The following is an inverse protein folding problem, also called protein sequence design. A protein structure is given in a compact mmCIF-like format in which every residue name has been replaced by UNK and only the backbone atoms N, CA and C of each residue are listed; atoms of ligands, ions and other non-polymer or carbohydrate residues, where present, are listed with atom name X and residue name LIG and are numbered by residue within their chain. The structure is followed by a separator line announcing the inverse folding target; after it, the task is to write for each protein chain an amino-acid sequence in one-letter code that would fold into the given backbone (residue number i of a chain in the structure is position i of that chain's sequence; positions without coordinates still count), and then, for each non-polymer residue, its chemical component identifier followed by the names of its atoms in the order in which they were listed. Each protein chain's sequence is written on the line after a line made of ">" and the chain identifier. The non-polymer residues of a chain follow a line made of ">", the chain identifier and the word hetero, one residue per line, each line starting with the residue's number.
data_IF_576507671452
#
_entry.id   IF_576507671452
#
_cell.length_a   1.000
_cell.length_b   1.000
_cell.length_c   1.000
_cell.angle_alpha   90.00
_cell.angle_beta   90.00
_cell.angle_gamma   90.00
#
_symmetry.space_group_name_H-M   'P 1'
#
loop_
_entity.id
_entity.type
_entity.pdbx_description
1 polymer ?
#
# COMPACT_ATOMS: atom_id res chain seq x y z
N UNK A 1 8.21 7.33 25.83
CA UNK A 1 9.18 6.40 25.91
C UNK A 1 10.39 6.32 26.72
N UNK A 2 11.27 5.17 27.65
CA UNK A 2 12.48 5.47 28.42
C UNK A 2 13.54 4.65 27.45
N UNK A 3 14.56 5.09 27.67
CA UNK A 3 15.81 4.08 26.96
C UNK A 3 16.83 4.29 27.89
N UNK A 4 16.98 3.13 28.66
CA UNK A 4 18.38 3.37 29.23
C UNK A 4 19.35 2.72 28.75
N UNK A 5 20.82 2.88 29.20
CA UNK A 5 21.72 1.83 28.59
C UNK A 5 22.90 2.05 29.76
N UNK A 6 23.86 1.13 29.79
CA UNK A 6 25.05 1.22 30.79
C UNK A 6 25.93 2.42 30.37
N UNK A 7 26.89 3.14 30.40
CA UNK A 7 28.01 3.64 29.76
C UNK A 7 28.95 3.72 30.41
N UNK A 8 30.20 3.93 30.04
CA UNK A 8 31.61 3.92 30.37
C UNK A 8 32.75 4.63 29.56
N UNK A 9 33.60 5.32 30.45
CA UNK A 9 34.63 5.79 30.05
C UNK A 9 35.67 5.35 28.80
N UNK A 10 35.85 3.67 29.11
CA UNK A 10 37.03 2.91 28.69
C UNK A 10 36.05 1.09 28.51
N UNK A 11 36.16 0.88 27.37
CA UNK A 11 35.57 -0.39 27.29
C UNK A 11 36.79 -1.70 27.56
N UNK A 12 37.86 -1.25 27.57
CA UNK A 12 39.03 -2.24 28.18
C UNK A 12 39.16 -2.36 29.53
N UNK A 13 38.38 -1.63 30.41
CA UNK A 13 38.69 -2.02 31.58
C UNK A 13 38.10 -3.32 32.10
N UNK A 14 39.07 -4.15 33.13
CA UNK A 14 38.63 -4.87 33.96
C UNK A 14 37.09 -5.11 34.50
N UNK A 15 36.40 -5.94 34.25
CA UNK A 15 35.07 -6.05 35.03
C UNK A 15 34.02 -6.24 33.99
N UNK A 16 32.81 -6.85 33.84
CA UNK A 16 31.60 -7.16 32.83
C UNK A 16 31.22 -5.72 32.66
N UNK A 17 30.87 -4.82 33.51
CA UNK A 17 29.62 -3.70 33.04
C UNK A 17 30.42 -3.03 32.15
N UNK A 18 31.99 -2.91 31.64
CA UNK A 18 32.94 -2.07 31.13
C UNK A 18 32.56 -2.87 29.25
N UNK A 19 33.03 -3.62 28.75
CA UNK A 19 32.83 -4.17 27.52
C UNK A 19 31.48 -4.18 26.83
N UNK A 20 30.42 -4.24 27.39
CA UNK A 20 29.46 -4.36 26.83
C UNK A 20 28.36 -3.10 27.06
N UNK A 21 28.95 -1.70 28.18
CA UNK A 21 28.84 -0.39 28.06
C UNK A 21 28.81 0.27 26.68
N UNK A 22 28.38 1.43 26.85
CA UNK A 22 28.18 2.52 25.61
C UNK A 22 29.56 3.36 26.44
N UNK A 23 30.28 3.83 24.94
CA UNK A 23 31.31 4.82 25.23
C UNK A 23 30.51 6.45 24.68
N UNK A 24 31.92 7.14 24.71
CA UNK A 24 31.45 8.59 24.50
C UNK A 24 31.11 8.08 22.83
N UNK A 25 31.36 7.88 21.84
CA UNK A 25 31.61 7.69 20.82
C UNK A 25 30.07 6.84 20.37
N UNK A 26 29.87 5.60 20.97
CA UNK A 26 28.41 5.21 20.76
C UNK A 26 27.30 5.66 20.99
N UNK A 27 27.48 6.34 22.05
CA UNK A 27 26.71 7.40 22.85
C UNK A 27 26.38 8.31 21.90
N UNK A 28 27.01 9.19 21.18
CA UNK A 28 26.79 10.17 19.98
C UNK A 28 26.00 9.48 18.89
N UNK A 29 26.65 8.67 18.37
CA UNK A 29 26.37 7.54 17.25
C UNK A 29 24.93 6.86 17.60
N UNK A 30 24.48 6.91 19.22
CA UNK A 30 23.40 6.54 19.38
C UNK A 30 21.91 8.01 19.06
N UNK A 31 22.47 8.94 19.60
CA UNK A 31 22.05 9.81 19.44
C UNK A 31 21.62 10.85 17.85
N UNK A 32 22.52 10.32 17.41
CA UNK A 32 22.90 10.64 15.97
C UNK A 32 21.30 9.35 15.11
N UNK A 33 21.43 8.53 15.43
CA UNK A 33 20.89 7.46 15.01
C UNK A 33 19.08 8.09 15.62
N UNK A 34 18.96 8.05 17.20
CA UNK A 34 17.65 8.80 17.61
C UNK A 34 17.34 9.64 16.80
N UNK A 35 17.89 10.81 16.42
CA UNK A 35 17.30 12.10 15.87
C UNK A 35 17.31 11.63 14.24
N UNK A 36 17.75 10.65 13.62
CA UNK A 36 17.68 10.40 12.40
C UNK A 36 15.90 9.77 12.07
N UNK A 37 15.40 8.23 13.38
CA UNK A 37 14.60 7.80 13.75
C UNK A 37 13.45 7.93 13.89
N UNK A 38 13.54 9.75 14.43
CA UNK A 38 12.10 10.67 14.83
C UNK A 38 11.86 11.00 13.30
N UNK A 39 12.90 11.59 12.63
CA UNK A 39 12.22 11.72 10.98
C UNK A 39 11.96 10.95 10.57
N UNK A 40 12.34 9.82 10.29
CA UNK A 40 11.95 8.04 9.70
C UNK A 40 11.09 7.42 10.10
N UNK A 41 11.01 7.08 11.12
CA UNK A 41 9.87 5.95 11.58
C UNK A 41 8.50 6.09 11.20
N UNK A 42 8.31 7.15 10.54
CA UNK A 42 6.50 6.88 9.77
C UNK A 42 5.59 7.54 11.04
N UNK A 43 4.50 6.41 10.17
CA UNK A 43 2.71 6.59 11.14
C UNK A 43 2.83 4.90 11.14
N UNK A 44 2.43 4.84 12.44
CA UNK A 44 1.08 3.26 12.38
C UNK A 44 0.37 3.27 11.06
N UNK A 45 -0.17 4.09 10.99
CA UNK A 45 -1.27 4.17 9.61
C UNK A 45 -0.81 3.76 8.40
N UNK A 46 -1.37 2.65 8.05
CA UNK A 46 -0.75 2.25 6.75
C UNK A 46 -1.86 2.72 5.56
N UNK A 47 -1.61 3.90 5.17
CA UNK A 47 -1.77 4.83 4.33
C UNK A 47 -0.99 5.56 2.68
N UNK A 48 -1.58 5.23 1.64
CA UNK A 48 -0.68 6.13 0.47
C UNK A 48 -0.13 7.48 0.66
N UNK A 49 1.04 7.51 0.51
CA UNK A 49 1.14 9.17 0.75
C UNK A 49 0.71 9.92 -0.49
N UNK A 50 0.87 11.34 -1.00
CA UNK A 50 0.07 12.12 -1.61
C UNK A 50 0.83 12.20 -3.17
N UNK A 51 2.34 11.70 -2.63
CA UNK A 51 2.50 11.41 -4.56
C UNK A 51 2.67 9.67 -4.76
N UNK A 52 2.18 8.80 -4.28
CA UNK A 52 1.71 7.80 -4.30
C UNK A 52 0.08 8.09 -5.36
N UNK A 53 -0.38 8.63 -4.62
CA UNK A 53 -1.58 9.03 -5.56
C UNK A 53 -2.21 8.87 -6.90
N UNK A 54 -0.93 9.36 -7.65
CA UNK A 54 -0.84 9.44 -9.03
C UNK A 54 -0.71 8.16 -9.53
N UNK A 55 0.70 7.24 -8.85
CA UNK A 55 1.20 5.84 -9.38
C UNK A 55 0.32 4.57 -9.00
N UNK A 56 -1.08 5.19 -8.20
CA UNK A 56 -1.72 3.99 -7.65
C UNK A 56 -2.96 4.31 -8.69
N UNK A 57 -3.31 5.44 -8.79
CA UNK A 57 -4.67 5.30 -10.09
C UNK A 57 -3.93 4.79 -11.34
N UNK A 58 -3.15 4.80 -11.99
CA UNK A 58 -2.73 4.04 -13.03
C UNK A 58 -2.06 2.55 -13.27
N UNK A 59 -1.49 2.75 -12.06
CA UNK A 59 -0.99 0.77 -12.15
C UNK A 59 -1.95 0.34 -11.12
N UNK A 60 -2.76 0.20 -11.01
CA UNK A 60 -4.04 -0.17 -10.22
C UNK A 60 -4.61 -0.69 -11.98
N UNK A 61 -5.22 -1.67 -11.24
CA UNK A 61 -6.16 -2.48 -12.44
C UNK A 61 -7.79 -1.78 -12.21
N UNK A 62 -8.57 -1.46 -13.69
CA UNK A 62 -10.16 -2.07 -13.54
C UNK A 62 -10.64 -3.11 -13.88
N UNK A 63 -11.85 -3.51 -13.62
CA UNK A 63 -12.46 -4.44 -14.32
C UNK A 63 -12.94 -3.50 -15.58
N UNK A 64 -12.86 -4.50 -16.86
CA UNK A 64 -12.85 -4.08 -18.01
C UNK A 64 -14.01 -4.92 -18.50
N UNK A 65 -14.79 -5.28 -20.04
CA UNK A 65 -15.00 -5.90 -20.81
C UNK A 65 -14.43 -6.33 -21.83
N UNK A 66 -14.54 -7.95 -21.44
CA UNK A 66 -13.74 -8.79 -22.71
C UNK A 66 -13.94 -8.61 -24.21
N UNK A 67 -15.36 -8.28 -23.97
CA UNK A 67 -16.02 -8.66 -25.35
C UNK A 67 -17.13 -7.78 -25.12
N UNK A 68 -17.76 -7.77 -26.36
CA UNK A 68 -19.14 -6.69 -26.33
C UNK A 68 -20.43 -7.15 -25.32
N UNK A 69 -20.71 -6.40 -24.53
CA UNK A 69 -21.95 -7.03 -23.54
C UNK A 69 -22.86 -6.20 -23.73
N UNK A 70 -24.21 -6.49 -24.75
CA UNK A 70 -25.22 -6.10 -25.29
C UNK A 70 -26.20 -5.32 -23.45
N UNK A 71 -26.83 -4.51 -23.42
CA UNK A 71 -28.05 -3.80 -22.59
C UNK A 71 -28.89 -4.96 -21.64
N UNK A 72 -29.10 -4.94 -20.43
CA UNK A 72 -29.60 -5.81 -19.87
C UNK A 72 -29.26 -7.35 -19.79
N UNK A 73 -28.05 -7.97 -20.62
CA UNK A 73 -27.08 -9.00 -20.07
C UNK A 73 -27.09 -9.22 -18.91
N UNK A 74 -26.65 -10.48 -18.20
CA UNK A 74 -26.29 -10.99 -17.02
C UNK A 74 -24.92 -10.68 -16.93
N UNK A 75 -23.97 -9.94 -16.15
CA UNK A 75 -22.51 -10.05 -16.23
C UNK A 75 -22.08 -11.27 -15.51
N UNK A 76 -21.61 -12.13 -16.28
CA UNK A 76 -20.57 -13.17 -15.91
C UNK A 76 -19.14 -12.98 -15.90
N UNK A 77 -18.14 -14.28 -15.15
CA UNK A 77 -16.91 -13.94 -15.14
C UNK A 77 -16.30 -13.74 -16.18
N UNK A 78 -16.28 -14.34 -17.46
CA UNK A 78 -16.28 -14.75 -18.53
C UNK A 78 -16.78 -13.89 -19.68
N UNK A 79 -16.63 -13.23 -19.42
CA UNK A 79 -17.54 -11.40 -20.19
C UNK A 79 -16.52 -10.59 -19.75
N UNK A 80 -15.29 -10.76 -18.43
CA UNK A 80 -14.83 -9.66 -17.77
C UNK A 80 -13.23 -10.09 -17.63
N UNK A 81 -12.37 -8.92 -17.97
CA UNK A 81 -10.53 -9.07 -17.64
C UNK A 81 -10.05 -7.97 -17.04
N UNK A 82 -9.29 -7.43 -16.43
CA UNK A 82 -9.07 -7.18 -15.68
C UNK A 82 -7.32 -5.86 -16.19
N UNK A 83 -7.94 -4.97 -16.45
CA UNK A 83 -6.73 -4.05 -16.98
C UNK A 83 -6.36 -2.64 -16.57
N UNK A 84 -5.53 -1.96 -16.56
CA UNK A 84 -4.99 -0.74 -16.30
C UNK A 84 -5.80 0.21 -17.49
N UNK A 85 -6.13 1.62 -16.43
CA UNK A 85 -5.48 1.85 -15.03
C UNK A 85 -6.98 1.54 -14.14
N UNK A 86 -6.30 1.60 -12.94
CA UNK A 86 -7.56 1.93 -11.74
C UNK A 86 -8.64 2.81 -11.51
N UNK A 87 -9.15 3.49 -12.65
CA UNK A 87 -10.01 4.42 -12.75
C UNK A 87 -11.53 3.83 -12.48
N UNK A 88 -12.21 2.77 -12.76
CA UNK A 88 -13.14 2.07 -12.96
C UNK A 88 -13.66 1.17 -11.59
N UNK A 89 -14.45 0.12 -11.69
CA UNK A 89 -14.21 -0.38 -10.60
C UNK A 89 -13.24 -1.52 -10.29
N UNK A 90 -13.16 -1.48 -9.13
CA UNK A 90 -11.86 -2.55 -8.58
C UNK A 90 -12.02 -3.85 -8.82
N UNK A 91 -11.21 -4.02 -9.48
CA UNK A 91 -10.98 -6.20 -9.61
C UNK A 91 -11.90 -6.85 -7.82
N UNK A 92 -11.07 -5.95 -7.13
CA UNK A 92 -12.08 -6.34 -5.32
C UNK A 92 -13.78 -6.99 -5.37
N UNK A 93 -14.19 -6.00 -6.04
CA UNK A 93 -15.68 -5.92 -6.05
C UNK A 93 -16.29 -6.87 -7.03
N UNK A 94 -15.35 -8.08 -7.96
CA UNK A 94 -15.83 -8.47 -8.57
C UNK A 94 -17.22 -9.21 -8.52
N UNK A 95 -17.09 -10.24 -7.11
CA UNK A 95 -18.03 -10.80 -7.02
C UNK A 95 -19.47 -9.79 -6.48
N UNK A 96 -19.63 -8.92 -6.26
CA UNK A 96 -20.47 -7.75 -6.27
C UNK A 96 -21.29 -7.40 -7.64
N UNK A 97 -20.48 -7.38 -9.08
CA UNK A 97 -20.93 -7.86 -10.13
C UNK A 97 -21.56 -8.47 -10.92
N UNK A 98 -20.99 -9.78 -10.65
CA UNK A 98 -21.33 -11.04 -11.31
C UNK A 98 -22.84 -11.19 -10.88
N UNK A 99 -23.33 -11.62 -11.86
CA UNK A 99 -25.17 -11.80 -11.86
C UNK A 99 -25.99 -10.58 -11.76
N UNK A 100 -25.31 -9.50 -11.99
CA UNK A 100 -25.83 -8.27 -12.30
C UNK A 100 -26.11 -8.29 -13.48
N UNK A 101 -27.42 -7.26 -13.54
CA UNK A 101 -27.25 -6.76 -15.21
C UNK A 101 -26.69 -5.52 -15.61
N UNK A 102 -26.29 -5.34 -17.28
CA UNK A 102 -26.11 -4.04 -17.64
C UNK A 102 -27.17 -3.00 -17.79
N UNK A 103 -26.73 -2.13 -17.73
CA UNK A 103 -27.95 -0.61 -17.59
C UNK A 103 -28.11 0.29 -19.20
N UNK A 104 -26.61 -0.34 -20.00
CA UNK A 104 -26.21 0.04 -21.32
C UNK A 104 -25.63 -1.16 -22.32
N UNK A 105 -25.30 -1.24 -23.17
CA UNK A 105 -24.34 -1.59 -23.91
C UNK A 105 -23.02 -0.87 -23.94
N UNK A 106 -22.13 -2.59 -23.49
CA UNK A 106 -20.56 -1.93 -23.14
C UNK A 106 -19.94 -2.51 -24.18
N UNK A 107 -19.07 -1.91 -24.63
CA UNK A 107 -17.97 -2.31 -25.34
C UNK A 107 -16.78 -3.06 -25.72
N UNK A 108 -15.99 -4.13 -25.92
CA UNK A 108 -15.36 -4.50 -25.95
C UNK A 108 -13.99 -3.48 -25.22
N UNK A 109 -13.51 -4.22 -24.50
CA UNK A 109 -11.90 -2.73 -23.29
C UNK A 109 -12.71 -1.77 -23.28
N UNK A 110 -13.98 -1.43 -22.61
CA UNK A 110 -14.55 -0.64 -22.13
C UNK A 110 -14.70 -0.67 -20.79
N UNK A 111 -13.67 0.38 -19.89
CA UNK A 111 -13.92 0.32 -18.35
C UNK A 111 -15.21 0.37 -17.40
N UNK A 112 -15.56 -1.21 -17.12
CA UNK A 112 -16.71 -0.92 -16.33
C UNK A 112 -17.10 0.23 -14.90
N UNK A 113 -17.65 0.91 -15.34
CA UNK A 113 -18.17 1.60 -14.11
C UNK A 113 -19.68 1.36 -13.56
N UNK A 114 -19.88 2.00 -12.16
CA UNK A 114 -21.35 1.85 -11.24
C UNK A 114 -22.10 1.78 -11.98
N UNK A 115 -22.14 2.83 -12.78
CA UNK A 115 -23.77 3.23 -13.29
C UNK A 115 -23.77 2.26 -14.47
N UNK A 116 -22.79 1.75 -15.00
CA UNK A 116 -23.39 0.79 -16.27
C UNK A 116 -23.72 -0.63 -15.75
N UNK A 117 -24.30 -0.59 -14.68
CA UNK A 117 -24.56 -2.37 -13.59
C UNK A 117 -25.74 -1.79 -12.78
N UNK A 118 -26.71 -2.78 -12.98
CA UNK A 118 -28.21 -2.26 -11.86
C UNK A 118 -27.65 -3.18 -10.49
#
# INVERSE_FOLDING_TARGET
>A
SVIEKHFTLDKTLPGNDHYHSMDHRDLRKFIDNLKLLEKIIGKEEKKPIESELTARKYARRSIIAKIDIPKNTVITEDMLTFKRPGTGISPKFLKRIIGKKTKKDIKEDEILEWEHIS
#
